data_IF_577934129374
#
_entry.id   IF_577934129374
#
_cell.length_a   1.000
_cell.length_b   1.000
_cell.length_c   1.000
_cell.angle_alpha   90.00
_cell.angle_beta   90.00
_cell.angle_gamma   90.00
#
_symmetry.space_group_name_H-M   'P 1'
#
loop_
_entity.id
_entity.type
_entity.pdbx_description
1 polymer ?
#
# COMPACT_ATOMS: atom_id res chain seq x y z
N UNK A 1 -19.62 -9.24 4.93
CA UNK A 1 -18.84 -9.92 4.59
C UNK A 1 -17.56 -9.08 5.17
N UNK A 2 -16.48 -9.62 5.77
CA UNK A 2 -15.41 -8.86 6.12
C UNK A 2 -14.21 -8.47 4.77
N UNK A 3 -13.46 -7.80 4.93
CA UNK A 3 -12.85 -6.97 3.83
C UNK A 3 -11.04 -7.93 3.77
N UNK A 4 -10.78 -8.16 4.99
CA UNK A 4 -10.05 -8.95 5.30
C UNK A 4 -10.10 -9.69 6.55
N UNK A 5 -9.56 -10.84 6.51
CA UNK A 5 -9.83 -11.79 7.58
C UNK A 5 -8.19 -12.10 7.68
N UNK A 6 -8.42 -12.44 9.25
CA UNK A 6 -6.92 -13.42 10.10
C UNK A 6 -7.53 -14.38 10.55
N UNK A 7 -7.31 -15.76 10.61
CA UNK A 7 -7.67 -16.94 11.33
C UNK A 7 -6.42 -17.59 11.94
N UNK A 8 -6.27 -17.16 13.15
CA UNK A 8 -4.88 -17.83 13.79
C UNK A 8 -3.59 -17.80 13.06
N UNK A 9 -3.55 -16.89 12.35
CA UNK A 9 -2.68 -16.24 11.46
C UNK A 9 -1.00 -16.50 12.15
N UNK A 10 -0.18 -17.27 11.45
CA UNK A 10 1.11 -17.21 11.66
C UNK A 10 2.11 -17.06 10.57
N UNK A 11 3.25 -16.32 11.01
CA UNK A 11 4.28 -15.81 10.01
C UNK A 11 5.75 -16.25 10.83
N UNK A 12 6.30 -16.90 10.48
CA UNK A 12 7.87 -16.91 11.12
C UNK A 12 8.45 -16.43 10.19
N UNK A 13 9.88 -16.19 10.81
CA UNK A 13 10.98 -15.93 9.99
C UNK A 13 12.12 -16.82 10.97
N UNK A 14 12.36 -18.24 10.62
CA UNK A 14 13.40 -18.57 11.18
C UNK A 14 12.42 -19.17 12.58
N UNK A 15 13.13 -18.94 13.85
CA UNK A 15 12.70 -19.19 15.16
C UNK A 15 11.96 -18.54 15.62
N UNK A 16 11.77 -16.98 15.74
CA UNK A 16 11.02 -15.44 15.91
C UNK A 16 9.62 -15.96 14.96
N UNK A 17 8.11 -15.57 16.04
CA UNK A 17 7.43 -15.45 14.98
C UNK A 17 7.21 -14.14 15.09
N UNK A 18 6.53 -13.31 13.71
CA UNK A 18 6.66 -11.90 13.36
C UNK A 18 5.20 -12.06 13.65
N UNK A 19 4.40 -12.78 13.20
CA UNK A 19 3.07 -12.66 13.79
C UNK A 19 2.42 -14.23 14.20
N UNK A 20 2.31 -14.18 15.34
CA UNK A 20 1.90 -15.96 16.64
C UNK A 20 0.40 -15.64 16.35
N UNK A 21 -0.44 -16.81 16.33
CA UNK A 21 -2.08 -16.51 16.00
C UNK A 21 -2.88 -15.33 15.83
N UNK A 22 -2.61 -14.56 15.36
CA UNK A 22 -3.17 -12.79 14.91
C UNK A 22 -4.57 -13.63 14.44
N UNK A 23 -5.56 -13.08 15.49
CA UNK A 23 -7.02 -13.02 14.75
C UNK A 23 -7.17 -11.58 14.47
N UNK A 24 -8.09 -11.25 13.46
CA UNK A 24 -8.15 -9.96 12.86
C UNK A 24 -9.29 -9.83 11.69
N UNK A 25 -10.61 -8.95 12.02
CA UNK A 25 -11.42 -9.00 10.80
C UNK A 25 -11.78 -7.26 10.54
N UNK A 26 -11.64 -7.09 9.72
CA UNK A 26 -11.94 -5.96 9.31
C UNK A 26 -13.40 -5.70 7.89
N UNK A 27 -14.38 -4.58 8.36
CA UNK A 27 -15.15 -4.55 7.58
C UNK A 27 -14.99 -3.89 6.55
N UNK A 28 -16.02 -4.13 5.41
CA UNK A 28 -15.72 -2.67 4.07
C UNK A 28 -15.93 -1.34 5.13
N UNK A 29 -15.81 -0.15 4.58
CA UNK A 29 -16.05 0.96 4.62
C UNK A 29 -15.07 1.30 5.79
N UNK A 30 -14.64 0.96 6.59
CA UNK A 30 -13.52 1.29 7.72
C UNK A 30 -12.24 1.10 7.55
N UNK A 31 -11.48 2.69 8.54
CA UNK A 31 -10.46 2.66 8.19
C UNK A 31 -9.34 2.13 9.40
N UNK A 32 -8.44 1.44 9.32
CA UNK A 32 -8.11 0.48 10.42
C UNK A 32 -6.35 0.70 10.27
N UNK A 33 -5.83 1.73 11.81
CA UNK A 33 -4.73 1.77 12.50
C UNK A 33 -3.88 0.49 12.64
N UNK A 34 -2.50 -0.10 12.45
CA UNK A 34 -1.81 -0.56 13.06
C UNK A 34 -0.80 -0.22 13.56
N UNK A 35 -0.48 0.30 14.82
CA UNK A 35 0.09 0.25 15.78
C UNK A 35 0.80 -0.39 16.43
N UNK A 36 2.22 -0.04 16.48
CA UNK A 36 3.23 -0.78 17.57
C UNK A 36 4.94 -0.40 16.74
N UNK A 37 5.60 -0.50 17.55
CA UNK A 37 7.28 -0.39 17.31
C UNK A 37 7.55 -1.16 15.95
N UNK A 38 8.73 -0.84 15.69
CA UNK A 38 9.71 -1.56 14.63
C UNK A 38 9.69 -3.11 14.60
N UNK A 39 9.52 -3.81 13.77
CA UNK A 39 9.65 -5.43 13.95
C UNK A 39 8.52 -6.00 15.19
N UNK A 40 7.35 -5.32 15.26
CA UNK A 40 5.90 -5.60 15.48
C UNK A 40 5.31 -6.69 14.39
N UNK A 41 5.56 -6.73 13.32
CA UNK A 41 4.89 -7.37 12.90
C UNK A 41 4.11 -6.60 11.68
N UNK A 42 3.88 -5.61 11.38
CA UNK A 42 3.12 -4.89 10.74
C UNK A 42 3.05 -4.98 9.30
N UNK A 43 4.31 -4.66 8.80
CA UNK A 43 4.56 -4.38 7.72
C UNK A 43 4.79 -6.44 6.95
N UNK A 44 5.09 -7.18 7.89
CA UNK A 44 4.89 -8.63 7.55
C UNK A 44 3.49 -8.67 7.07
N UNK A 45 2.18 -8.36 8.38
CA UNK A 45 0.92 -8.96 7.64
C UNK A 45 0.47 -7.82 6.66
N UNK A 46 0.92 -6.77 6.53
CA UNK A 46 0.55 -6.12 5.15
C UNK A 46 0.98 -6.63 3.93
N UNK A 47 2.14 -7.30 3.89
CA UNK A 47 2.91 -8.15 2.40
C UNK A 47 1.73 -9.83 2.34
N UNK A 48 1.59 -10.11 3.61
CA UNK A 48 0.48 -11.40 3.79
C UNK A 48 -0.75 -11.06 3.02
N UNK A 49 -0.94 -9.83 3.18
CA UNK A 49 -2.65 -9.61 2.83
C UNK A 49 -2.33 -8.78 1.25
N UNK A 50 -1.52 -8.59 0.63
CA UNK A 50 -0.47 -8.03 -0.51
C UNK A 50 -0.62 -9.57 -1.24
N UNK A 51 -0.57 -10.47 -0.68
CA UNK A 51 -0.12 -11.76 -1.54
C UNK A 51 1.42 -11.83 -1.69
N UNK A 52 2.41 -11.01 -1.49
CA UNK A 52 3.89 -10.99 -1.07
C UNK A 52 4.90 -12.29 -0.32
N UNK A 53 3.67 -12.24 0.71
CA UNK A 53 4.28 -13.31 1.51
C UNK A 53 3.14 -14.56 2.09
N UNK A 54 3.43 -15.85 2.05
CA UNK A 54 2.92 -17.16 2.48
C UNK A 54 2.83 -17.46 3.90
N UNK A 55 1.58 -17.38 4.40
CA UNK A 55 1.74 -17.35 5.93
C UNK A 55 2.16 -19.13 6.28
N UNK A 56 2.93 -18.80 7.63
CA UNK A 56 3.60 -20.38 8.05
C UNK A 56 2.63 -21.61 8.44
N UNK A 57 1.62 -20.70 8.90
CA UNK A 57 0.23 -21.24 10.25
C UNK A 57 -0.58 -20.41 10.09
N UNK A 58 -2.39 -21.02 9.83
CA UNK A 58 -3.37 -20.21 10.07
C UNK A 58 -3.78 -19.80 8.76
N UNK A 59 -4.72 -18.82 8.57
CA UNK A 59 -5.41 -18.24 7.44
C UNK A 59 -5.70 -16.56 7.08
N UNK A 60 -4.82 -16.14 5.89
CA UNK A 60 -5.37 -14.70 5.87
C UNK A 60 -6.25 -14.92 4.22
N UNK A 61 -7.43 -13.76 4.37
CA UNK A 61 -7.93 -13.90 3.27
C UNK A 61 -8.71 -12.44 2.83
N UNK A 62 -8.50 -12.31 1.52
CA UNK A 62 -8.70 -11.12 1.13
C UNK A 62 -10.51 -11.04 0.15
N UNK A 63 -11.34 -10.23 1.33
CA UNK A 63 -12.58 -10.43 0.01
C UNK A 63 -13.11 -12.29 -0.43
N UNK A 64 -13.11 -12.60 1.22
CA UNK A 64 -12.97 -14.21 0.83
C UNK A 64 -12.05 -15.05 0.47
N UNK A 65 -11.32 -14.59 -0.14
CA UNK A 65 -9.98 -15.28 -1.45
C UNK A 65 -8.54 -14.80 -0.33
N UNK A 66 -8.16 -16.40 -1.00
CA UNK A 66 -6.42 -16.33 -0.86
C UNK A 66 -5.43 -15.38 -1.60
N UNK A 67 -5.40 -14.19 -0.43
CA UNK A 67 -3.98 -13.18 -1.74
C UNK A 67 -3.16 -13.89 -2.29
N UNK A 68 -3.21 -13.50 -3.59
CA UNK A 68 -2.53 -13.74 -4.34
C UNK A 68 -2.98 -13.28 -6.09
N UNK A 69 -2.88 -13.45 -7.45
CA UNK A 69 -3.10 -12.80 -8.28
C UNK A 69 -4.63 -12.80 -8.80
N UNK A 70 -5.68 -12.87 -8.15
CA UNK A 70 -6.69 -12.97 -7.90
C UNK A 70 -7.43 -11.61 -7.20
N UNK A 71 -6.54 -11.44 -5.88
CA UNK A 71 -6.92 -10.42 -5.44
C UNK A 71 -5.71 -8.89 -5.75
N UNK A 72 -5.25 -8.87 -6.33
CA UNK A 72 -4.05 -7.74 -6.99
C UNK A 72 -5.01 -7.04 -7.65
N UNK A 73 -5.63 -7.24 -8.10
CA UNK A 73 -7.03 -6.33 -9.04
C UNK A 73 -7.40 -5.87 -8.12
N UNK A 74 -7.42 -5.87 -7.14
CA UNK A 74 -9.05 -5.73 -5.82
C UNK A 74 -7.97 -4.63 -4.85
N UNK A 75 -6.86 -4.81 -4.67
CA UNK A 75 -6.09 -4.18 -3.71
C UNK A 75 -5.10 -3.27 -4.56
N UNK A 76 -4.89 -2.39 -3.39
CA UNK A 76 -4.11 -1.25 -3.89
C UNK A 76 -3.13 -1.03 -2.67
N UNK A 77 -1.80 -1.30 -3.21
CA UNK A 77 -0.79 -1.28 -2.26
C UNK A 77 0.38 -0.30 -2.08
N UNK A 78 0.58 0.68 -1.01
CA UNK A 78 1.90 1.47 -0.70
C UNK A 78 2.63 0.55 -0.16
N UNK A 79 3.95 0.48 -0.60
CA UNK A 79 4.81 -0.20 0.04
C UNK A 79 5.35 0.99 1.13
N UNK A 80 6.68 0.67 1.66
CA UNK A 80 7.21 1.52 2.49
C UNK A 80 8.38 2.32 2.22
N UNK A 81 8.89 2.01 1.05
CA UNK A 81 9.84 2.34 0.14
C UNK A 81 9.04 2.71 -1.26
N UNK A 82 9.57 4.18 -1.31
CA UNK A 82 9.05 4.67 -3.13
C UNK A 82 9.49 3.99 -3.94
N UNK A 83 8.88 3.07 -4.92
CA UNK A 83 9.07 2.02 -5.96
C UNK A 83 8.90 2.75 -7.41
N UNK A 84 8.56 4.12 -7.55
CA UNK A 84 8.64 4.66 -9.00
C UNK A 84 9.54 4.46 -9.59
N UNK A 85 9.69 4.28 -10.77
CA UNK A 85 10.54 4.34 -11.88
C UNK A 85 11.80 6.03 -11.74
N UNK A 86 12.26 6.54 -11.73
CA UNK A 86 13.10 7.97 -11.37
C UNK A 86 13.23 8.33 -12.83
N UNK A 87 12.93 7.65 -13.89
CA UNK A 87 13.40 8.00 -15.13
C UNK A 87 11.88 8.56 -15.83
N UNK A 88 11.17 8.10 -15.09
CA UNK A 88 9.66 8.20 -15.77
C UNK A 88 9.26 9.63 -15.59
N UNK A 89 8.62 10.69 -16.29
CA UNK A 89 8.04 11.74 -16.21
C UNK A 89 6.66 11.51 -15.27
N UNK A 90 5.85 12.88 -15.01
CA UNK A 90 4.52 11.69 -14.14
C UNK A 90 3.96 11.80 -15.11
N UNK A 91 3.61 12.17 -16.33
CA UNK A 91 2.86 11.67 -17.48
C UNK A 91 2.50 10.28 -18.15
N UNK A 92 4.50 9.80 -17.99
CA UNK A 92 4.46 8.65 -17.84
C UNK A 92 4.42 7.82 -17.23
N UNK A 93 3.98 7.81 -15.86
CA UNK A 93 3.35 7.78 -14.59
C UNK A 93 2.24 7.31 -14.44
N UNK A 94 1.50 8.37 -15.13
CA UNK A 94 0.51 8.05 -15.41
C UNK A 94 -0.37 6.77 -16.20
N UNK A 95 0.00 7.36 -17.89
CA UNK A 95 -0.02 6.30 -18.74
C UNK A 95 0.17 5.10 -18.15
N UNK A 96 1.01 4.69 -17.20
CA UNK A 96 1.70 3.27 -17.14
C UNK A 96 0.42 2.83 -15.84
N UNK A 97 -0.05 4.11 -14.83
CA UNK A 97 -0.60 3.40 -14.10
C UNK A 97 -2.25 2.60 -15.14
N UNK A 98 -2.62 3.81 -15.70
CA UNK A 98 -4.02 3.61 -16.74
C UNK A 98 -4.27 2.61 -17.12
N UNK A 99 -2.87 1.89 -18.03
CA UNK A 99 -2.65 0.65 -18.99
C UNK A 99 -2.08 -0.34 -18.09
N UNK A 100 -2.20 -0.42 -16.89
CA UNK A 100 -1.43 -1.74 -15.78
C UNK A 100 -2.91 -1.98 -15.36
N UNK A 101 -3.58 -1.14 -14.30
CA UNK A 101 -4.43 -1.17 -13.54
C UNK A 101 -5.69 -0.65 -14.04
N UNK A 102 -6.96 -1.19 -14.57
CA UNK A 102 -8.22 -1.13 -14.82
C UNK A 102 -9.39 -0.34 -14.05
N UNK A 103 -8.54 -0.38 -12.66
CA UNK A 103 -9.37 0.46 -11.84
C UNK A 103 -8.70 2.01 -11.29
N UNK A 104 -7.80 2.36 -12.15
CA UNK A 104 -7.34 3.55 -12.15
C UNK A 104 -8.07 4.83 -12.55
N UNK A 105 -8.23 6.00 -11.68
CA UNK A 105 -8.84 7.13 -11.94
C UNK A 105 -7.85 7.89 -12.01
N UNK A 106 -7.92 8.45 -13.47
CA UNK A 106 -6.48 9.07 -13.72
C UNK A 106 -7.04 10.49 -13.79
N UNK A 107 -8.24 11.29 -13.89
CA UNK A 107 -8.70 12.34 -13.73
C UNK A 107 -8.41 12.87 -12.34
N UNK A 108 -9.06 12.34 -11.18
CA UNK A 108 -8.46 12.43 -9.65
C UNK A 108 -7.35 12.20 -9.55
N UNK A 109 -6.06 11.53 -10.26
CA UNK A 109 -4.69 11.44 -9.78
C UNK A 109 -4.27 13.04 -10.40
N UNK A 110 -4.66 13.25 -11.66
CA UNK A 110 -4.46 14.82 -12.21
C UNK A 110 -5.36 15.85 -11.36
N UNK A 111 -5.76 15.98 -10.82
CA UNK A 111 -6.19 16.93 -9.81
C UNK A 111 -5.41 17.17 -8.67
N UNK A 112 -5.20 16.26 -7.95
CA UNK A 112 -4.46 15.53 -7.17
C UNK A 112 -2.79 16.27 -7.14
N UNK A 113 -2.61 15.99 -8.31
CA UNK A 113 -0.72 16.33 -8.73
C UNK A 113 -1.06 18.21 -8.81
N UNK A 114 -2.56 18.66 -9.52
CA UNK A 114 -2.47 19.78 -10.10
C UNK A 114 -2.07 20.70 -8.41
N UNK A 115 -3.35 20.33 -7.55
CA UNK A 115 -3.17 21.02 -6.12
C UNK A 115 -1.70 20.62 -5.76
N UNK A 116 -1.03 19.86 -6.06
CA UNK A 116 0.64 19.79 -5.21
C UNK A 116 1.22 20.67 -6.40
N UNK A 117 1.05 21.72 -7.08
CA UNK A 117 2.06 22.15 -8.48
C UNK A 117 2.47 21.31 -8.97
N UNK A 118 2.14 19.78 -9.02
CA UNK A 118 3.40 18.81 -9.68
C UNK A 118 3.11 18.78 -11.28
N UNK A 119 3.95 19.14 -11.88
CA UNK A 119 3.51 19.15 -13.49
C UNK A 119 3.78 17.86 -14.53
N UNK A 120 3.00 18.09 -15.17
CA UNK A 120 3.23 16.79 -16.62
C UNK A 120 4.48 16.04 -16.82
N UNK A 121 5.28 17.61 -16.84
CA UNK A 121 6.60 17.21 -18.02
C UNK A 121 7.42 16.86 -16.88
N UNK A 122 7.98 16.96 -15.94
CA UNK A 122 8.47 16.68 -14.08
C UNK A 122 8.59 15.52 -14.42
N UNK A 123 10.15 14.65 -14.92
CA UNK A 123 10.51 13.51 -14.06
C UNK A 123 10.36 13.23 -12.72
N UNK A 124 10.24 12.20 -12.40
CA UNK A 124 10.44 11.65 -10.62
C UNK A 124 11.69 12.18 -10.09
N UNK A 125 12.91 11.83 -10.73
CA UNK A 125 14.10 12.33 -10.62
C UNK A 125 14.75 13.63 -9.92
N UNK A 126 13.78 14.70 -10.63
CA UNK A 126 13.85 16.02 -10.40
C UNK A 126 12.84 16.49 -8.87
N UNK A 127 12.13 15.45 -8.78
CA UNK A 127 11.11 15.88 -7.37
C UNK A 127 12.21 15.39 -6.47
N UNK A 128 11.67 15.88 -4.76
CA UNK A 128 12.27 15.98 -3.91
C UNK A 128 11.53 14.59 -2.93
N UNK A 129 12.41 13.71 -2.06
CA UNK A 129 12.03 12.86 -1.80
C UNK A 129 10.36 13.02 -1.20
N UNK A 130 10.15 13.89 -0.33
CA UNK A 130 8.93 14.06 0.20
C UNK A 130 7.83 14.14 -0.96
N UNK A 131 8.18 14.67 -2.31
CA UNK A 131 7.44 15.19 -3.31
C UNK A 131 6.81 13.92 -3.86
N UNK A 132 8.66 13.08 -4.23
CA UNK A 132 8.06 11.60 -4.77
C UNK A 132 6.90 10.43 -3.79
N UNK A 133 7.28 10.21 -2.45
CA UNK A 133 6.25 9.91 -1.65
C UNK A 133 4.77 10.33 -2.30
N UNK A 134 4.82 11.49 -2.14
CA UNK A 134 3.10 12.03 -2.13
C UNK A 134 2.85 11.90 -3.82
N UNK A 135 3.43 11.97 -4.28
CA UNK A 135 3.35 11.38 -6.09
C UNK A 135 2.64 9.94 -5.97
N UNK A 136 3.43 9.00 -5.22
CA UNK A 136 3.06 7.48 -5.05
C UNK A 136 1.71 6.97 -4.35
N UNK A 137 1.46 8.07 -3.14
CA UNK A 137 0.10 7.67 -2.67
C UNK A 137 -0.93 8.60 -3.34
N UNK A 138 -0.80 9.10 -4.36
CA UNK A 138 -2.07 10.01 -5.19
C UNK A 138 -2.05 8.74 -6.22
N UNK A 139 -0.87 8.13 -6.34
CA UNK A 139 -0.97 7.04 -7.67
C UNK A 139 -1.90 5.85 -6.78
N UNK A 140 -1.35 5.50 -5.84
CA UNK A 140 -1.83 4.55 -5.09
C UNK A 140 -3.60 4.90 -4.48
N UNK A 141 -3.75 5.61 -4.41
CA UNK A 141 -5.35 6.28 -4.03
C UNK A 141 -5.52 6.73 -4.92
N UNK A 142 -5.68 6.97 -6.36
CA UNK A 142 -6.37 6.86 -7.54
C UNK A 142 -6.82 6.00 -8.05
N UNK A 143 -6.54 4.46 -7.69
CA UNK A 143 -7.10 3.12 -7.51
C UNK A 143 -8.63 3.17 -6.89
N UNK A 144 -9.44 2.17 -7.78
CA UNK A 144 -10.66 2.20 -7.09
C UNK A 144 -10.90 1.08 -6.56
N UNK A 145 -9.65 0.78 -5.77
CA UNK A 145 -9.58 -0.59 -4.98
C UNK A 145 -10.33 -0.84 -3.97
N UNK A 146 -10.85 -2.22 -3.51
CA UNK A 146 -11.63 -2.87 -2.49
C UNK A 146 -11.05 -2.68 -1.51
N UNK A 147 -9.56 -2.46 -1.06
CA UNK A 147 -8.54 -2.59 -0.03
C UNK A 147 -7.21 -1.78 -0.54
N UNK A 148 -7.19 -1.02 0.29
CA UNK A 148 -5.90 -0.06 0.27
C UNK A 148 -5.16 -0.70 1.53
N UNK A 149 -3.79 -0.64 1.38
CA UNK A 149 -3.06 -0.99 1.97
C UNK A 149 -1.32 -0.38 2.21
N UNK A 150 -1.60 0.75 3.62
CA UNK A 150 -0.44 1.89 3.30
C UNK A 150 0.48 1.11 4.53
N UNK A 151 1.73 0.99 3.94
CA UNK A 151 3.00 0.99 5.26
C UNK A 151 3.64 2.00 4.87
N UNK A 152 3.46 2.85 6.09
CA UNK A 152 4.34 3.82 6.73
C UNK A 152 4.15 5.21 5.90
N UNK A 153 2.30 5.42 4.98
CA UNK A 153 2.23 6.34 4.22
C UNK A 153 2.74 7.84 4.48
N UNK A 154 3.14 8.32 5.49
CA UNK A 154 4.37 9.19 6.09
C UNK A 154 5.24 9.02 6.87
N UNK A 155 6.23 8.50 6.28
CA UNK A 155 7.57 7.70 6.24
C UNK A 155 8.68 8.89 6.04
N UNK A 156 9.32 9.07 7.05
CA UNK A 156 10.53 10.47 7.12
C UNK A 156 10.17 11.89 8.11
N UNK A 157 8.46 11.73 9.04
CA UNK A 157 8.38 12.66 9.60
C UNK A 157 8.27 11.99 11.02
N UNK A 158 9.97 12.44 11.68
CA UNK A 158 9.93 12.23 13.04
C UNK A 158 9.46 13.22 13.90
N UNK A 159 8.19 12.41 14.74
CA UNK A 159 7.47 13.22 15.32
C UNK A 159 7.81 14.21 16.35
N UNK A 160 9.07 14.58 16.76
CA UNK A 160 9.84 15.43 17.17
C UNK A 160 10.20 16.59 16.22
N UNK A 161 9.88 16.89 14.68
CA UNK A 161 10.27 17.92 14.23
C UNK A 161 8.73 18.51 14.06
N UNK A 162 7.88 18.11 14.88
CA UNK A 162 6.08 18.49 14.37
C UNK A 162 6.33 19.69 15.45
N UNK A 163 7.29 21.02 15.91
CA UNK A 163 6.79 21.83 16.57
C UNK A 163 7.19 23.49 15.15
#
# INVERSE_FOLDING_TARGET
MAILECNELVKRYGSAPALDHLNLTVEPGHIVGLLGPNGSGKTTLIKLANGLLTPTAGQILVDGKVPGAQTHAEVSYLPERTCIPLWMSTRRLLDFYQDFYADFRRERAEEMLAHLNIRMDQTIKQMSKGTREKVQLIMVMSRAAKLYLLDEPIGGVDPATRD
#
